data_IF_786659511800
#
_entry.id   IF_786659511800
#
_cell.length_a   1.000
_cell.length_b   1.000
_cell.length_c   1.000
_cell.angle_alpha   90.00
_cell.angle_beta   90.00
_cell.angle_gamma   90.00
#
_symmetry.space_group_name_H-M   'P 1'
#
loop_
_entity.id
_entity.type
_entity.pdbx_description
1 polymer ?
#
# COMPACT_ATOMS: atom_id res chain seq x y z
N UNK A 1 -21.88 10.78 -25.58
CA UNK A 1 -21.18 10.37 -24.41
C UNK A 1 -19.96 11.12 -24.11
N UNK A 2 -19.51 11.24 -22.70
CA UNK A 2 -17.84 11.68 -22.35
C UNK A 2 -17.35 10.19 -22.25
N UNK A 3 -15.71 9.78 -23.10
CA UNK A 3 -15.07 8.84 -23.18
C UNK A 3 -14.60 8.52 -21.51
N UNK A 4 -14.50 7.31 -21.57
CA UNK A 4 -14.03 6.56 -20.21
C UNK A 4 -12.58 7.21 -19.85
N UNK A 5 -12.29 7.72 -18.90
CA UNK A 5 -10.95 7.32 -18.75
C UNK A 5 -10.55 6.79 -17.43
N UNK A 6 -8.98 6.80 -17.24
CA UNK A 6 -8.42 5.62 -16.52
C UNK A 6 -8.16 6.28 -15.10
N UNK A 7 -7.85 7.76 -15.11
CA UNK A 7 -7.89 8.76 -14.01
C UNK A 7 -8.65 8.15 -12.71
N UNK A 8 -9.86 7.96 -12.63
CA UNK A 8 -10.53 7.41 -11.10
C UNK A 8 -9.71 7.08 -10.41
N UNK A 9 -9.17 5.68 -10.99
CA UNK A 9 -8.29 4.33 -10.19
C UNK A 9 -6.69 4.68 -10.11
N UNK A 10 -6.33 5.45 -10.88
CA UNK A 10 -4.80 5.97 -10.51
C UNK A 10 -4.54 7.45 -9.87
N UNK A 11 -5.95 7.36 -9.62
CA UNK A 11 -5.50 8.86 -8.67
C UNK A 11 -5.43 8.00 -6.94
N UNK A 12 -4.02 8.78 -5.77
CA UNK A 12 -4.44 8.27 -4.78
C UNK A 12 -4.86 7.28 -4.15
N UNK A 13 -4.64 6.23 -4.10
CA UNK A 13 -5.23 4.56 -3.53
C UNK A 13 -5.52 4.78 -2.08
N UNK A 14 -4.71 5.78 -1.48
CA UNK A 14 -4.76 5.80 -0.02
C UNK A 14 -5.45 6.83 0.78
N UNK A 15 -6.44 6.58 1.06
CA UNK A 15 -6.96 7.84 2.12
C UNK A 15 -5.51 8.29 3.04
N UNK A 16 -5.57 9.55 3.39
CA UNK A 16 -4.58 10.48 4.57
C UNK A 16 -4.49 9.32 5.96
N UNK A 17 -5.48 8.83 6.17
CA UNK A 17 -5.19 8.12 7.35
C UNK A 17 -4.52 6.93 7.27
N UNK A 18 -4.99 5.85 5.82
CA UNK A 18 -3.71 4.99 5.70
C UNK A 18 -3.00 5.52 4.99
N UNK A 19 -2.55 6.66 4.84
CA UNK A 19 -0.69 6.20 4.20
C UNK A 19 -0.16 6.67 6.10
N UNK A 20 -1.02 7.92 6.76
CA UNK A 20 -0.28 7.67 7.75
C UNK A 20 -0.05 6.38 8.80
N UNK A 21 -0.91 6.12 9.28
CA UNK A 21 -0.86 4.28 9.01
C UNK A 21 0.34 3.48 8.79
N UNK A 22 0.15 3.95 7.34
CA UNK A 22 0.96 2.49 5.91
C UNK A 22 2.78 3.32 6.88
N UNK A 23 2.70 4.75 7.09
CA UNK A 23 4.36 5.38 7.18
C UNK A 23 4.64 4.66 8.96
N UNK A 24 3.44 4.92 9.84
CA UNK A 24 3.93 4.19 11.05
C UNK A 24 4.22 2.86 11.39
N UNK A 25 3.39 2.00 10.46
CA UNK A 25 3.68 0.73 10.24
C UNK A 25 5.44 0.61 9.77
N UNK A 26 5.31 1.01 8.78
CA UNK A 26 7.11 1.10 8.11
C UNK A 26 8.38 1.25 8.98
N UNK A 27 7.61 2.50 9.78
CA UNK A 27 8.96 3.30 10.15
C UNK A 27 9.36 2.09 11.76
N UNK A 28 8.08 1.93 12.29
CA UNK A 28 7.99 0.58 13.27
C UNK A 28 8.73 -0.39 12.92
N UNK A 29 8.55 -1.10 11.56
CA UNK A 29 8.95 -2.40 11.43
C UNK A 29 10.24 -2.24 11.09
N UNK A 30 10.87 -1.48 10.60
CA UNK A 30 12.26 -1.12 10.21
C UNK A 30 12.61 -0.72 11.07
N UNK A 31 12.59 -0.61 12.38
CA UNK A 31 13.27 -0.39 13.86
C UNK A 31 13.00 -1.67 14.33
N UNK A 32 12.13 -2.37 14.48
CA UNK A 32 11.89 -3.86 15.03
C UNK A 32 12.90 -4.52 14.12
N UNK A 33 12.90 -4.66 12.71
CA UNK A 33 13.67 -5.99 12.17
C UNK A 33 15.38 -5.32 12.60
N UNK A 34 15.41 -4.04 12.53
CA UNK A 34 16.90 -3.53 12.72
C UNK A 34 17.19 -4.14 14.27
N UNK A 35 16.86 -3.82 14.94
CA UNK A 35 16.80 -4.61 16.65
C UNK A 35 16.92 -6.07 16.30
N UNK A 36 16.03 -6.70 16.19
CA UNK A 36 16.42 -7.95 15.79
C UNK A 36 16.95 -8.34 15.26
N UNK A 37 17.58 -8.10 14.07
CA UNK A 37 18.60 -8.91 13.36
C UNK A 37 20.19 -8.24 14.23
N UNK A 38 20.10 -7.18 14.48
CA UNK A 38 21.80 -7.08 14.90
C UNK A 38 22.00 -7.08 16.04
N UNK A 39 20.57 -7.35 17.26
CA UNK A 39 20.84 -7.91 18.72
C UNK A 39 21.14 -6.45 19.10
N UNK A 40 20.63 -5.28 18.71
CA UNK A 40 20.89 -3.99 19.22
C UNK A 40 19.70 -3.72 20.05
N UNK A 41 19.40 -4.91 21.28
CA UNK A 41 18.92 -5.25 22.40
C UNK A 41 19.71 -3.96 23.74
N UNK A 42 19.22 -3.04 24.02
CA UNK A 42 19.94 -2.39 25.41
C UNK A 42 19.96 -3.67 26.48
N UNK A 43 21.68 -3.54 27.22
CA UNK A 43 22.40 -4.37 27.96
C UNK A 43 22.53 -3.75 28.80
N UNK A 44 22.91 -2.52 28.80
CA UNK A 44 22.76 -1.47 30.08
C UNK A 44 22.31 0.12 29.39
N UNK A 45 21.77 1.02 30.49
CA UNK A 45 21.94 2.65 30.22
C UNK A 45 22.75 3.05 31.16
N UNK A 46 24.27 3.40 31.22
CA UNK A 46 25.24 4.06 31.37
C UNK A 46 24.99 5.08 32.27
N UNK A 47 24.27 5.98 31.77
CA UNK A 47 23.54 7.53 32.23
C UNK A 47 22.74 6.93 33.29
N UNK A 48 21.78 6.24 33.58
CA UNK A 48 21.12 5.42 34.35
C UNK A 48 21.28 4.43 35.71
N UNK A 49 22.52 4.19 35.14
CA UNK A 49 22.96 3.00 35.91
C UNK A 49 22.11 1.79 35.92
N UNK A 50 21.39 1.54 35.12
CA UNK A 50 20.50 0.35 34.73
C UNK A 50 20.97 -0.44 34.35
N UNK A 51 21.22 -2.12 34.85
CA UNK A 51 21.58 -2.47 33.53
C UNK A 51 19.86 -3.89 33.66
N UNK A 52 20.01 -4.24 32.32
CA UNK A 52 19.13 -4.93 31.84
C UNK A 52 19.37 -6.31 32.05
N UNK A 53 18.32 -7.24 33.05
CA UNK A 53 18.66 -8.56 32.96
C UNK A 53 17.69 -8.91 31.46
N UNK A 54 18.15 -9.92 31.03
CA UNK A 54 17.82 -10.93 30.12
C UNK A 54 16.20 -10.95 30.26
N UNK A 55 15.34 -11.28 31.24
CA UNK A 55 13.68 -10.71 31.35
C UNK A 55 13.72 -9.51 30.91
N UNK A 56 14.27 -8.34 30.79
CA UNK A 56 13.68 -6.71 30.21
C UNK A 56 14.22 -7.29 29.39
N UNK A 57 15.45 -7.47 28.33
CA UNK A 57 15.47 -7.62 26.95
C UNK A 57 14.50 -8.28 26.70
N UNK A 58 14.01 -9.71 27.15
CA UNK A 58 13.36 -9.95 26.09
C UNK A 58 11.09 -9.44 26.18
N UNK A 59 11.64 -8.86 27.38
CA UNK A 59 10.05 -7.73 27.39
C UNK A 59 9.99 -6.74 26.22
N UNK A 60 11.22 -6.11 26.95
CA UNK A 60 11.61 -4.79 25.27
C UNK A 60 11.33 -5.57 24.01
N UNK A 61 11.78 -7.00 23.82
CA UNK A 61 11.51 -6.87 22.06
C UNK A 61 10.30 -7.63 22.01
N UNK A 62 9.80 -7.74 23.10
CA UNK A 62 7.90 -8.05 23.33
C UNK A 62 6.86 -6.73 22.90
N UNK A 63 7.22 -5.87 23.46
CA UNK A 63 6.96 -4.62 24.04
C UNK A 63 6.86 -4.35 22.31
N UNK A 64 8.16 -4.33 21.48
CA UNK A 64 8.36 -3.79 20.40
C UNK A 64 7.27 -4.82 19.26
N UNK A 65 7.42 -5.95 19.37
CA UNK A 65 6.68 -6.99 18.43
C UNK A 65 4.95 -6.49 19.25
N UNK A 66 4.48 -6.39 20.06
CA UNK A 66 3.47 -5.70 20.15
C UNK A 66 2.78 -4.08 19.71
N UNK A 67 4.11 -3.24 19.40
CA UNK A 67 3.64 -2.16 18.86
C UNK A 67 3.70 -2.30 17.30
N UNK A 68 4.57 -2.80 16.53
CA UNK A 68 3.92 -3.02 15.18
C UNK A 68 2.77 -4.03 14.66
N UNK A 69 2.58 -4.71 15.92
CA UNK A 69 0.88 -5.71 15.76
C UNK A 69 -0.01 -4.55 15.55
N UNK A 70 0.32 -3.46 16.81
CA UNK A 70 -1.22 -2.69 16.67
C UNK A 70 -1.31 -1.85 15.36
N UNK A 71 0.24 -1.41 14.82
CA UNK A 71 0.34 -0.35 13.72
C UNK A 71 -0.27 -1.21 12.24
N UNK A 72 0.28 -3.12 12.57
CA UNK A 72 -0.10 -3.75 11.52
C UNK A 72 -1.63 -3.55 11.54
N UNK A 73 -2.16 -3.99 12.85
CA UNK A 73 -3.91 -4.17 12.44
C UNK A 73 -4.47 -2.91 12.35
N UNK A 74 -3.90 -1.69 12.32
CA UNK A 74 -4.36 -0.16 12.18
C UNK A 74 -4.24 -0.09 10.60
N UNK A 75 -3.46 -0.51 10.06
CA UNK A 75 -3.04 -0.61 8.61
C UNK A 75 -4.20 -1.21 8.13
N UNK A 76 -4.17 -2.30 8.50
CA UNK A 76 -4.89 -3.16 7.62
C UNK A 76 -6.68 -3.17 7.74
N UNK A 77 -6.82 -2.74 8.29
CA UNK A 77 -8.07 -1.91 8.90
C UNK A 77 -8.44 -0.98 8.11
N UNK A 78 -7.85 -0.04 7.94
CA UNK A 78 -7.92 1.19 6.76
C UNK A 78 -7.44 0.99 5.57
N UNK A 79 -6.74 -0.08 4.94
CA UNK A 79 -6.31 -0.23 3.91
C UNK A 79 -7.32 -1.02 3.16
N UNK A 80 -7.75 -1.78 3.50
CA UNK A 80 -8.78 -3.04 3.36
C UNK A 80 -10.16 -2.21 2.82
N UNK A 81 -10.52 -1.01 3.17
CA UNK A 81 -11.44 -0.16 3.23
C UNK A 81 -11.00 0.70 1.65
N UNK A 82 -9.88 1.26 1.73
CA UNK A 82 -9.16 2.03 0.02
C UNK A 82 -9.12 0.72 -0.56
N UNK A 83 -8.85 -0.56 -0.27
CA UNK A 83 -8.66 -1.65 -1.58
C UNK A 83 -9.68 -1.65 -2.02
N UNK A 84 -11.13 -1.81 -0.93
CA UNK A 84 -12.76 -2.03 -1.86
C UNK A 84 -13.12 -0.81 -3.00
N UNK A 85 -12.50 0.57 -2.39
CA UNK A 85 -12.67 1.63 -2.84
C UNK A 85 -11.99 1.48 -4.28
N UNK A 86 -10.85 1.13 -4.11
CA UNK A 86 -10.19 1.01 -5.77
C UNK A 86 -10.99 0.19 -6.40
N UNK A 87 -10.86 -1.26 -5.99
CA UNK A 87 -11.58 -1.79 -7.15
C UNK A 87 -12.67 -1.78 -7.51
N UNK A 88 -13.80 -1.01 -6.50
CA UNK A 88 -14.65 -0.13 -7.24
C UNK A 88 -14.80 0.97 -8.64
N UNK A 89 -13.78 1.52 -8.04
CA UNK A 89 -13.30 2.49 -9.39
C UNK A 89 -12.65 1.73 -10.60
N UNK A 90 -12.27 1.15 -10.54
CA UNK A 90 -11.57 0.24 -11.46
C UNK A 90 -12.74 -0.46 -12.22
N UNK A 91 -13.53 -0.72 -11.70
CA UNK A 91 -15.13 -1.66 -11.72
C UNK A 91 -15.86 -0.62 -13.15
N UNK A 92 -16.12 0.81 -12.44
CA UNK A 92 -16.51 1.93 -12.82
C UNK A 92 -16.08 2.38 -13.80
N UNK A 93 -14.73 1.95 -14.45
CA UNK A 93 -14.47 2.01 -15.29
C UNK A 93 -14.76 1.22 -16.36
N UNK A 94 -14.35 0.47 -16.12
CA UNK A 94 -15.06 -1.01 -16.96
C UNK A 94 -16.44 -1.08 -17.18
N UNK A 95 -16.83 -0.26 -16.88
CA UNK A 95 -18.48 -0.70 -17.27
C UNK A 95 -19.04 0.60 -17.87
N UNK A 96 -18.49 2.03 -17.77
CA UNK A 96 -18.29 2.93 -18.26
C UNK A 96 -17.53 2.89 -20.05
N UNK A 97 -16.45 1.80 -20.19
CA UNK A 97 -15.85 1.71 -21.16
C UNK A 97 -16.60 0.68 -22.13
N UNK A 98 -17.46 -0.36 -21.44
CA UNK A 98 -18.17 -1.02 -22.28
C UNK A 98 -19.42 -0.55 -22.59
N UNK A 99 -20.26 0.60 -21.58
CA UNK A 99 -21.11 1.54 -22.37
C UNK A 99 -20.91 2.67 -23.36
N UNK A 100 -19.90 3.30 -23.15
CA UNK A 100 -19.23 3.47 -24.26
C UNK A 100 -19.30 3.26 -25.49
N UNK A 101 -18.92 1.56 -25.53
CA UNK A 101 -18.33 0.87 -26.87
C UNK A 101 -20.00 0.31 -27.35
N UNK A 102 -20.80 0.03 -26.29
CA UNK A 102 -21.95 -0.33 -26.84
C UNK A 102 -22.94 1.10 -27.49
N UNK A 103 -22.69 1.91 -26.97
CA UNK A 103 -23.58 3.49 -27.54
C UNK A 103 -22.46 4.09 -28.56
N UNK A 104 -21.68 3.21 -29.76
CA UNK A 104 -20.73 3.77 -30.48
C UNK A 104 -21.47 3.35 -31.79
N UNK A 105 -21.79 4.57 -32.26
CA UNK A 105 -21.86 4.52 -34.12
C UNK A 105 -21.01 4.48 -35.09
N UNK A 106 -20.93 4.70 -36.52
CA UNK A 106 -20.64 4.74 -36.83
C UNK A 106 -20.41 6.19 -37.59
N UNK A 107 -20.97 6.92 -37.09
CA UNK A 107 -20.53 8.88 -37.23
C UNK A 107 -19.77 8.94 -35.81
N UNK A 108 -19.76 8.28 -34.90
CA UNK A 108 -18.74 8.83 -33.58
C UNK A 108 -17.47 7.80 -34.82
N UNK A 109 -17.39 6.98 -35.35
CA UNK A 109 -16.14 6.58 -35.81
C UNK A 109 -15.78 7.52 -36.50
N UNK A 110 -15.92 8.24 -37.57
CA UNK A 110 -15.59 9.26 -38.47
C UNK A 110 -15.94 10.21 -37.97
N UNK A 111 -16.19 11.04 -37.00
CA UNK A 111 -16.01 11.99 -36.09
C UNK A 111 -15.14 11.88 -35.56
N UNK A 112 -14.15 11.17 -34.79
CA UNK A 112 -12.90 10.01 -34.01
C UNK A 112 -12.08 9.77 -35.08
N UNK A 113 -11.89 9.66 -35.97
CA UNK A 113 -10.64 9.59 -36.88
C UNK A 113 -10.45 10.84 -37.34
N UNK A 114 -11.80 12.06 -38.02
CA UNK A 114 -11.61 13.32 -38.09
C UNK A 114 -10.63 14.12 -37.13
N UNK A 115 -10.85 13.76 -36.01
CA UNK A 115 -10.36 14.40 -34.63
C UNK A 115 -9.19 13.75 -34.27
N UNK A 116 -8.47 12.84 -34.41
CA UNK A 116 -7.42 11.99 -33.81
C UNK A 116 -6.47 12.20 -34.85
N UNK A 117 -6.91 12.38 -36.48
CA UNK A 117 -5.72 12.31 -36.98
C UNK A 117 -4.41 13.31 -37.18
N UNK A 118 -4.85 14.04 -36.61
CA UNK A 118 -4.08 15.36 -36.16
C UNK A 118 -3.30 15.68 -34.67
N UNK A 119 -3.90 14.55 -33.85
CA UNK A 119 -3.03 14.07 -32.26
C UNK A 119 -2.44 13.00 -32.27
N UNK A 120 -1.34 13.54 -31.08
CA UNK A 120 -0.55 11.90 -30.96
C UNK A 120 -1.12 11.22 -30.19
N UNK A 121 -1.79 9.89 -30.12
CA UNK A 121 -2.45 9.14 -29.47
C UNK A 121 -1.81 8.75 -28.40
N UNK A 122 -2.54 8.55 -27.27
CA UNK A 122 -2.47 8.51 -25.92
C UNK A 122 -2.69 6.97 -25.25
N UNK A 123 -2.47 5.79 -26.23
CA UNK A 123 -2.99 4.71 -26.00
C UNK A 123 -2.30 3.75 -24.80
N UNK A 124 -0.98 4.13 -24.86
CA UNK A 124 0.28 3.57 -23.32
C UNK A 124 -0.82 3.96 -22.28
N UNK A 125 -1.51 5.19 -22.40
CA UNK A 125 -1.76 5.35 -20.52
C UNK A 125 -2.82 4.66 -20.67
N UNK A 126 -3.96 4.21 -21.90
CA UNK A 126 -5.24 3.05 -21.23
C UNK A 126 -4.25 1.63 -21.03
N UNK A 127 -3.34 1.16 -22.39
CA UNK A 127 -2.71 0.08 -22.12
C UNK A 127 -2.45 -0.03 -20.72
N UNK A 128 -1.17 0.66 -20.32
CA UNK A 128 -0.69 0.69 -19.19
C UNK A 128 -1.42 0.67 -17.82
N UNK A 129 -2.62 1.09 -17.82
CA UNK A 129 -3.52 1.46 -16.36
C UNK A 129 -3.38 0.80 -15.38
N UNK A 130 -3.47 -0.93 -16.07
CA UNK A 130 -3.56 -1.91 -15.46
C UNK A 130 -2.92 -2.74 -14.40
N UNK A 131 -1.06 -2.16 -15.24
CA UNK A 131 0.41 -2.53 -14.63
C UNK A 131 0.68 -1.57 -13.56
N UNK A 132 0.15 -0.29 -13.95
CA UNK A 132 0.18 0.67 -12.99
C UNK A 132 -0.69 0.14 -11.88
N UNK A 133 -1.66 -0.12 -11.73
CA UNK A 133 -2.43 -0.23 -10.61
C UNK A 133 -2.48 -1.70 -9.68
N UNK A 134 -1.89 -2.74 -10.54
CA UNK A 134 -1.58 -3.72 -9.85
C UNK A 134 -0.06 -3.23 -8.92
N UNK A 135 0.58 -2.64 -9.50
CA UNK A 135 2.01 -2.20 -9.10
C UNK A 135 1.82 -1.20 -7.48
N UNK A 136 0.85 -0.55 -8.01
CA UNK A 136 0.66 -0.29 -6.36
C UNK A 136 -0.33 -0.94 -5.69
N UNK A 137 -1.13 -1.94 -6.14
CA UNK A 137 -1.69 -2.69 -4.87
C UNK A 137 -0.46 -3.10 -4.00
N UNK A 138 0.31 -4.21 -4.93
CA UNK A 138 1.85 -4.50 -4.18
C UNK A 138 2.16 -3.66 -3.23
N UNK A 139 2.85 -2.12 -3.73
CA UNK A 139 3.39 -1.49 -3.25
C UNK A 139 2.81 -0.54 -1.56
N UNK A 140 1.60 -0.59 -2.13
CA UNK A 140 0.59 0.23 -1.01
C UNK A 140 0.09 -0.62 -0.29
N UNK A 141 -0.38 -1.71 -0.56
CA UNK A 141 -0.69 -2.62 0.32
C UNK A 141 0.13 -3.97 0.93
N UNK A 142 0.41 -5.16 -0.21
CA UNK A 142 1.19 -6.06 0.71
C UNK A 142 2.47 -5.63 0.98
N UNK A 143 3.33 -4.71 0.37
CA UNK A 143 4.75 -4.62 1.44
C UNK A 143 4.92 -4.33 2.71
N UNK A 144 3.92 -3.16 2.84
CA UNK A 144 3.93 -3.02 4.24
C UNK A 144 3.39 -4.19 5.19
N UNK A 145 2.43 -5.00 4.53
CA UNK A 145 1.94 -5.80 5.44
C UNK A 145 3.19 -7.02 5.75
N UNK A 146 3.80 -7.33 4.40
CA UNK A 146 4.99 -8.25 4.66
C UNK A 146 5.66 -7.80 5.52
N UNK A 147 6.14 -7.01 5.92
CA UNK A 147 7.63 -5.75 6.39
C UNK A 147 6.79 -6.42 8.27
N UNK A 148 5.34 -5.83 7.84
CA UNK A 148 5.37 -5.86 9.27
C UNK A 148 5.30 -7.09 10.24
N UNK A 149 4.62 -7.85 9.34
CA UNK A 149 4.33 -9.80 9.99
C UNK A 149 5.80 -10.29 10.37
N UNK A 150 6.66 -10.18 8.85
CA UNK A 150 8.29 -10.57 9.00
C UNK A 150 8.91 -9.85 10.39
N UNK A 151 8.52 -8.04 10.73
CA UNK A 151 9.39 -7.41 11.80
C UNK A 151 8.81 -8.83 13.27
N UNK A 152 7.40 -8.50 13.22
CA UNK A 152 6.86 -9.05 13.96
C UNK A 152 7.80 -10.48 14.46
N UNK A 153 7.49 -11.70 13.34
CA UNK A 153 7.88 -12.97 13.51
C UNK A 153 9.28 -12.77 13.70
N UNK A 154 10.17 -11.88 13.88
CA UNK A 154 11.62 -11.93 14.10
C UNK A 154 12.02 -11.03 15.56
N UNK A 155 10.99 -10.24 16.01
CA UNK A 155 11.03 -9.76 17.08
C UNK A 155 11.08 -10.91 18.23
N UNK A 156 9.80 -11.93 17.83
CA UNK A 156 9.77 -12.85 18.57
C UNK A 156 10.33 -13.85 18.33
N UNK A 157 11.01 -14.65 17.66
CA UNK A 157 11.70 -15.87 17.10
C UNK A 157 12.88 -15.11 17.89
N UNK A 158 13.60 -14.40 18.59
CA UNK A 158 14.63 -13.52 19.54
C UNK A 158 14.54 -13.43 21.10
N UNK A 159 13.03 -13.76 20.89
CA UNK A 159 12.33 -14.21 22.81
C UNK A 159 12.15 -15.37 23.34
N UNK A 160 11.88 -16.16 22.00
CA UNK A 160 12.04 -17.36 22.05
C UNK A 160 13.27 -18.52 22.17
#
# INVERSE_FOLDING_TARGET
MTKPTPEPFLVDPLSDSAKSERKNLLISSFFGLVVALTGLVPTKISSLGIEFSLVDQANFLKIMAVLVAYFLIGFVVVATADAFILRKKYQDYLEHVQSYLDSWTEDDQVAHDNFYHSLPTISWFYQKSKWVLLARFVFDFILPIALGVTSCAYLLNKVA
#
